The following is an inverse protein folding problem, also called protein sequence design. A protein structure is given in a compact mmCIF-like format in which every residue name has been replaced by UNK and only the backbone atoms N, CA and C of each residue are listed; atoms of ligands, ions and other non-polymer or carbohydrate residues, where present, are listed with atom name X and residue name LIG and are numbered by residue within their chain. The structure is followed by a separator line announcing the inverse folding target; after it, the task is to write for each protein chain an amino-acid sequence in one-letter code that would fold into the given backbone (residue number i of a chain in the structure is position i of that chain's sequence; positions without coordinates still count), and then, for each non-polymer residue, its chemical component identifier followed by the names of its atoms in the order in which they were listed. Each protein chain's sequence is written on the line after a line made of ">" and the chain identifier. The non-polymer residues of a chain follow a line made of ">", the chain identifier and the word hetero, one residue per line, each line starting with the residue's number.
data_IF_767779308877
#
_entry.id   IF_767779308877
#
_cell.length_a   1.000
_cell.length_b   1.000
_cell.length_c   1.000
_cell.angle_alpha   90.00
_cell.angle_beta   90.00
_cell.angle_gamma   90.00
#
_symmetry.space_group_name_H-M   'P 1'
#
loop_
_entity.id
_entity.type
_entity.pdbx_description
1 polymer ?
#
# COMPACT_ATOMS: atom_id res chain seq x y z
N UNK A 1 11.45 0.78 -17.00
CA UNK A 1 11.69 1.67 -15.57
C UNK A 1 12.68 1.81 -14.65
N UNK A 2 13.18 2.76 -14.61
CA UNK A 2 14.78 3.36 -14.02
C UNK A 2 14.14 2.83 -12.14
N UNK A 3 15.17 2.69 -11.46
CA UNK A 3 14.47 2.04 -10.00
C UNK A 3 14.82 3.42 -9.19
N UNK A 4 13.66 4.36 -9.68
CA UNK A 4 13.81 6.01 -9.13
C UNK A 4 12.49 5.88 -7.27
N UNK A 5 13.91 5.76 -6.44
CA UNK A 5 12.78 7.15 -5.39
C UNK A 5 12.12 6.00 -4.74
N UNK A 6 11.73 5.06 -4.73
CA UNK A 6 10.97 3.76 -4.10
C UNK A 6 11.64 4.27 -2.20
N UNK A 7 10.65 5.10 -1.57
CA UNK A 7 10.82 5.42 -0.33
C UNK A 7 10.20 3.78 0.30
N UNK A 8 11.24 3.49 1.52
CA UNK A 8 10.43 1.97 2.62
C UNK A 8 10.25 3.02 3.66
N UNK A 9 9.07 2.66 4.30
CA UNK A 9 8.74 3.27 5.40
C UNK A 9 8.83 2.02 6.68
N UNK A 10 10.18 2.82 7.82
CA UNK A 10 10.40 1.83 8.85
C UNK A 10 9.19 1.87 9.93
N UNK A 11 8.16 0.63 9.93
CA UNK A 11 7.21 0.90 10.44
C UNK A 11 6.55 -0.76 10.97
N UNK A 12 6.31 -0.88 12.24
CA UNK A 12 5.78 -2.23 12.83
C UNK A 12 4.16 -2.64 11.70
N UNK A 13 4.49 -3.70 11.68
CA UNK A 13 3.06 -4.74 10.74
C UNK A 13 1.58 -3.88 11.64
N UNK A 14 1.60 -3.96 12.61
CA UNK A 14 0.48 -3.04 13.44
C UNK A 14 -0.16 -1.68 12.55
N UNK A 15 0.80 -0.78 12.86
CA UNK A 15 1.17 0.45 12.10
C UNK A 15 0.63 0.38 10.34
N UNK A 16 1.45 0.15 9.85
CA UNK A 16 1.15 -0.47 8.90
C UNK A 16 -0.37 -0.84 8.13
N UNK A 17 -0.67 -2.04 8.81
CA UNK A 17 -1.94 -2.53 8.67
C UNK A 17 -3.14 -1.14 9.02
N UNK A 18 -2.78 -0.51 10.33
CA UNK A 18 -4.05 0.87 10.44
C UNK A 18 -3.82 1.72 9.73
N UNK A 19 -2.89 1.77 8.99
CA UNK A 19 -2.40 3.37 7.82
C UNK A 19 -3.26 2.25 6.54
N UNK A 20 -3.14 1.09 6.31
CA UNK A 20 -4.07 0.43 5.24
C UNK A 20 -5.34 0.18 5.32
N UNK A 21 -5.68 0.32 6.59
CA UNK A 21 -6.88 0.06 6.75
C UNK A 21 -7.84 1.81 6.81
N UNK A 22 -6.94 2.44 7.39
CA UNK A 22 -7.44 3.83 7.43
C UNK A 22 -8.12 4.37 5.92
N UNK A 23 -6.74 4.50 4.88
CA UNK A 23 -6.68 4.71 3.88
C UNK A 23 -7.94 4.06 3.07
N UNK A 24 -7.83 2.62 2.81
CA UNK A 24 -9.20 2.07 2.36
C UNK A 24 -10.42 2.25 3.00
N UNK A 25 -10.48 2.85 4.30
CA UNK A 25 -12.55 3.42 4.87
C UNK A 25 -12.35 4.62 4.42
N UNK A 26 -11.18 5.90 3.77
CA UNK A 26 -11.28 6.59 3.86
C UNK A 26 -12.56 6.86 1.92
N UNK A 27 -12.15 6.06 1.50
CA UNK A 27 -12.27 5.90 -0.41
C UNK A 27 -13.50 4.87 -0.33
N UNK A 28 -13.82 3.75 0.20
CA UNK A 28 -14.66 2.74 0.27
C UNK A 28 -15.27 2.29 1.66
N UNK A 29 -16.54 1.93 1.34
CA UNK A 29 -17.57 1.34 2.45
C UNK A 29 -16.67 -0.05 3.30
N UNK A 30 -16.86 0.30 4.49
CA UNK A 30 -15.77 -0.62 5.50
C UNK A 30 -16.42 -2.06 5.26
N UNK A 31 -18.42 -2.53 4.98
CA UNK A 31 -19.22 -3.50 4.30
C UNK A 31 -18.26 -4.21 3.40
N UNK A 32 -17.46 -3.27 2.54
CA UNK A 32 -16.96 -4.56 1.34
C UNK A 32 -15.33 -4.89 1.32
N UNK A 33 -14.78 -4.38 2.60
CA UNK A 33 -13.37 -4.68 2.60
C UNK A 33 -13.00 -5.85 3.15
N UNK A 34 -12.36 -6.89 3.11
CA UNK A 34 -11.94 -7.89 3.19
C UNK A 34 -10.06 -7.88 2.89
N UNK A 35 -9.74 -8.64 4.58
CA UNK A 35 -7.96 -8.81 4.59
C UNK A 35 -7.79 -9.18 3.88
N UNK A 36 -6.47 -8.92 3.20
CA UNK A 36 -5.93 -9.99 2.78
C UNK A 36 -5.36 -11.30 3.32
N UNK A 37 -5.15 -12.54 2.78
CA UNK A 37 -3.89 -13.90 3.81
C UNK A 37 -2.85 -13.74 4.06
N UNK A 38 -2.28 -13.96 4.72
CA UNK A 38 -0.73 -13.93 5.22
C UNK A 38 -0.14 -14.67 3.66
N UNK A 39 1.08 -15.06 3.29
CA UNK A 39 1.74 -13.40 3.67
C UNK A 39 1.49 -11.77 3.49
N UNK A 40 0.47 -11.36 2.99
CA UNK A 40 0.57 -10.38 1.91
C UNK A 40 -0.42 -9.43 3.88
N UNK A 41 -0.06 -8.28 4.17
CA UNK A 41 -0.29 -7.32 4.42
C UNK A 41 -1.08 -6.17 3.79
N UNK A 42 -2.26 -6.31 3.82
CA UNK A 42 -3.48 -5.19 3.13
C UNK A 42 -4.87 -5.45 3.50
N UNK A 43 -5.46 -4.85 2.22
CA UNK A 43 -6.90 -5.41 2.45
C UNK A 43 -7.92 -5.15 0.74
N UNK A 44 -8.16 -5.73 0.63
CA UNK A 44 -9.05 -5.36 -0.92
C UNK A 44 -10.63 -5.26 -0.73
N UNK A 45 -10.72 -4.59 -1.71
CA UNK A 45 -12.61 -3.08 -1.51
C UNK A 45 -13.19 -3.87 -2.80
N UNK A 46 -14.28 -4.37 -3.01
CA UNK A 46 -15.14 -3.34 -3.72
C UNK A 46 -15.61 -2.61 -4.23
N UNK A 47 -15.34 -1.62 -5.47
CA UNK A 47 -15.94 -0.70 -6.06
C UNK A 47 -16.65 -0.54 -6.86
N UNK A 48 -17.91 -0.06 -6.93
CA UNK A 48 -18.69 -0.06 -8.18
C UNK A 48 -18.82 1.53 -9.08
N UNK A 49 -18.23 1.47 -10.33
CA UNK A 49 -18.69 2.80 -11.25
C UNK A 49 -19.04 2.63 -12.39
N UNK A 50 -20.19 3.55 -11.94
CA UNK A 50 -21.57 2.90 -12.93
C UNK A 50 -21.88 1.56 -13.04
N UNK A 51 -21.70 1.07 -13.86
CA UNK A 51 -22.29 -0.42 -13.87
C UNK A 51 -21.45 -1.58 -13.76
N UNK A 52 -19.64 -1.15 -13.52
CA UNK A 52 -18.78 -1.84 -13.88
C UNK A 52 -18.39 -2.10 -12.18
N UNK A 53 -18.41 -3.22 -11.83
CA UNK A 53 -17.63 -3.67 -10.76
C UNK A 53 -16.33 -4.20 -10.49
N UNK A 54 -15.33 -3.61 -9.99
CA UNK A 54 -14.18 -3.51 -9.50
C UNK A 54 -13.07 -4.19 -8.13
N UNK A 55 -12.70 -4.38 -8.46
CA UNK A 55 -12.01 -4.68 -6.97
C UNK A 55 -10.54 -3.76 -6.82
N UNK A 56 -10.78 -3.23 -6.02
CA UNK A 56 -9.16 -2.53 -5.34
C UNK A 56 -8.70 -2.89 -4.53
N UNK A 57 -7.27 -2.82 -4.31
CA UNK A 57 -6.48 -3.73 -3.33
C UNK A 57 -5.29 -3.01 -3.26
N UNK A 58 -5.29 -2.46 -1.69
CA UNK A 58 -4.23 -1.50 -1.16
C UNK A 58 -3.51 -2.69 -0.30
N UNK A 59 -2.06 -2.98 -0.25
CA UNK A 59 -1.29 -4.00 0.19
C UNK A 59 -0.09 -3.26 0.89
N UNK A 60 0.90 -3.65 1.66
CA UNK A 60 1.93 -3.28 2.37
C UNK A 60 2.94 -4.73 1.83
N UNK A 61 4.24 -4.14 1.04
CA UNK A 61 4.95 -5.12 0.57
C UNK A 61 6.23 -5.08 1.87
N UNK A 62 6.60 -5.97 1.94
CA UNK A 62 7.54 -5.91 2.98
C UNK A 62 9.20 -5.79 2.23
N UNK A 63 10.02 -4.83 2.35
CA UNK A 63 11.34 -4.36 1.89
C UNK A 63 12.21 -4.30 2.74
N UNK A 64 13.59 -4.17 2.21
CA UNK A 64 15.29 -3.76 3.22
C UNK A 64 15.23 -2.72 2.34
N UNK A 65 15.40 -1.84 2.95
CA UNK A 65 16.18 -0.21 2.44
C UNK A 65 16.99 0.13 3.27
N UNK A 66 17.84 1.61 2.65
CA UNK A 66 19.44 2.33 3.68
C UNK A 66 18.54 2.93 4.09
N UNK A 67 18.59 3.56 5.40
CA UNK A 67 18.85 4.83 6.49
C UNK A 67 20.04 5.43 6.25
N UNK A 68 19.84 6.68 6.35
CA UNK A 68 20.93 7.47 6.72
C UNK A 68 22.44 7.17 6.97
N UNK A 69 22.61 6.58 7.61
CA UNK A 69 23.87 5.95 8.61
C UNK A 69 24.26 4.90 7.73
N UNK A 70 23.67 4.28 6.66
CA UNK A 70 24.00 3.41 5.30
C UNK A 70 23.70 2.01 5.88
N UNK A 71 23.17 2.03 6.83
CA UNK A 71 22.41 0.69 7.36
C UNK A 71 21.01 -0.05 6.72
N UNK A 72 21.63 -1.23 6.40
CA UNK A 72 20.22 -2.19 5.83
C UNK A 72 18.96 -1.93 6.87
N UNK A 73 17.74 -1.72 7.06
CA UNK A 73 17.22 -1.52 7.66
C UNK A 73 15.33 -1.93 6.76
N UNK A 74 14.59 -2.85 7.71
CA UNK A 74 13.28 -3.84 7.35
C UNK A 74 12.28 -2.39 7.27
N UNK A 75 11.31 -2.53 6.35
CA UNK A 75 10.43 -1.70 6.50
C UNK A 75 9.21 -2.22 5.37
N UNK A 76 8.27 -0.89 5.35
CA UNK A 76 7.31 -1.31 4.41
C UNK A 76 7.38 -0.51 2.81
N UNK A 77 7.01 -1.08 1.49
CA UNK A 77 6.81 -0.24 0.73
C UNK A 77 4.89 -0.39 0.39
N UNK A 78 4.38 0.65 0.28
CA UNK A 78 2.98 0.73 -0.12
C UNK A 78 2.80 0.21 -1.46
N UNK A 79 1.45 -0.62 -2.15
CA UNK A 79 1.32 -0.70 -3.17
C UNK A 79 0.12 -0.97 -3.21
N UNK A 80 -0.75 -0.35 -4.73
CA UNK A 80 -2.36 -0.13 -4.92
C UNK A 80 -2.63 -0.78 -5.93
N UNK A 81 -3.72 -1.77 -6.17
CA UNK A 81 -3.54 -2.81 -7.45
C UNK A 81 -5.18 -2.39 -7.62
N UNK A 82 -5.65 -2.31 -9.03
CA UNK A 82 -6.75 -2.22 -9.59
C UNK A 82 -7.37 -3.43 -10.16
N UNK A 83 -8.09 -4.25 -10.34
CA UNK A 83 -8.46 -5.13 -11.17
C UNK A 83 -10.42 -5.16 -11.41
N UNK A 84 -10.26 -4.59 -12.89
CA UNK A 84 -11.52 -4.82 -13.10
C UNK A 84 -11.91 -4.16 -14.74
N UNK A 85 -13.43 -3.88 -15.09
CA UNK A 85 -13.25 -3.83 -16.53
C UNK A 85 -13.53 -2.11 -16.55
N UNK A 86 -13.44 -1.07 -15.44
CA UNK A 86 -13.29 0.38 -15.80
C UNK A 86 -11.96 0.58 -15.55
N UNK A 87 -11.29 0.72 -16.33
CA UNK A 87 -9.41 1.01 -16.07
C UNK A 87 -9.11 2.92 -15.96
N UNK A 88 -10.21 3.81 -17.09
CA UNK A 88 -10.12 5.04 -16.52
C UNK A 88 -10.82 5.58 -15.23
N UNK A 89 -11.80 5.23 -14.94
CA UNK A 89 -12.31 5.69 -13.55
C UNK A 89 -12.03 5.45 -12.38
N UNK A 90 -10.76 4.46 -12.41
CA UNK A 90 -10.38 3.73 -11.01
C UNK A 90 -9.07 3.74 -10.75
N UNK A 91 -8.55 4.81 -11.62
CA UNK A 91 -6.81 5.33 -11.59
C UNK A 91 -7.13 6.38 -10.21
N UNK A 92 -7.76 7.41 -9.90
CA UNK A 92 -8.35 8.51 -9.04
C UNK A 92 -8.28 8.21 -7.92
N UNK A 93 -9.03 6.77 -7.81
CA UNK A 93 -9.30 6.18 -6.70
C UNK A 93 -7.76 5.62 -6.10
N UNK A 94 -7.41 4.71 -6.73
CA UNK A 94 -6.03 3.77 -6.54
C UNK A 94 -4.83 5.16 -6.28
N UNK A 95 -5.32 6.11 -6.90
CA UNK A 95 -3.70 6.97 -6.56
C UNK A 95 -3.80 7.83 -5.38
N UNK A 96 -5.47 7.92 -4.98
CA UNK A 96 -5.59 8.72 -3.77
C UNK A 96 -5.33 7.56 -2.70
N UNK A 97 -5.81 6.27 -2.78
CA UNK A 97 -5.04 5.56 -1.88
C UNK A 97 -4.07 5.67 -1.18
N UNK A 98 -3.01 5.18 -2.41
CA UNK A 98 -1.96 4.98 -2.20
C UNK A 98 -1.46 6.28 -1.71
N UNK A 99 -1.81 7.24 -2.42
CA UNK A 99 -1.29 9.26 -1.45
C UNK A 99 -1.70 9.15 -0.32
N UNK A 100 -2.66 8.83 0.26
CA UNK A 100 -3.68 8.84 1.88
C UNK A 100 -2.41 7.50 2.71
N UNK A 101 -2.11 6.17 2.34
CA UNK A 101 -1.11 5.29 2.80
C UNK A 101 0.21 6.01 3.27
N UNK A 102 0.70 6.85 1.74
CA UNK A 102 2.26 7.12 1.76
C UNK A 102 2.12 8.32 2.70
N UNK A 103 0.92 9.49 2.56
CA UNK A 103 0.92 10.43 3.95
C UNK A 103 0.72 9.91 4.93
N UNK A 104 0.12 8.87 5.59
CA UNK A 104 0.58 8.58 6.87
C UNK A 104 1.77 7.96 7.45
N UNK A 105 1.99 7.14 6.52
CA UNK A 105 3.18 6.51 6.79
C UNK A 105 4.91 7.64 6.91
N UNK A 106 4.68 8.47 5.72
CA UNK A 106 5.58 9.62 6.23
C UNK A 106 5.12 10.00 7.78
N UNK A 107 4.36 10.31 7.72
CA UNK A 107 3.81 11.09 9.67
C UNK A 107 4.01 10.23 10.74
N UNK A 108 3.81 8.50 10.51
CA UNK A 108 4.49 7.40 11.20
C UNK A 108 5.49 7.15 11.42
N UNK A 109 6.24 6.93 10.30
CA UNK A 109 7.66 6.39 10.48
C UNK A 109 8.45 7.41 9.84
N UNK A 110 9.72 6.32 9.68
CA UNK A 110 11.43 7.10 9.21
C UNK A 110 11.07 6.50 7.87
N UNK A 111 11.62 7.40 6.96
CA UNK A 111 11.57 7.23 5.58
C UNK A 111 13.47 6.63 5.49
N UNK A 112 13.09 5.35 4.66
CA UNK A 112 14.75 4.95 4.43
C UNK A 112 14.81 5.07 2.32
N UNK A 113 15.76 4.73 1.76
CA UNK A 113 16.02 4.34 0.70
C UNK A 113 15.96 2.71 0.65
N UNK A 114 14.75 2.67 -0.57
CA UNK A 114 14.16 1.22 -1.43
C UNK A 114 16.11 0.36 -1.61
N UNK A 115 15.92 -0.80 -1.29
CA UNK A 115 16.79 -1.50 -1.78
C UNK A 115 16.49 -2.77 -3.01
N UNK A 116 15.76 -3.96 -2.12
CA UNK A 116 14.79 -4.97 -2.62
C UNK A 116 13.53 -5.30 -2.02
N UNK A 117 12.78 -5.90 -2.24
CA UNK A 117 11.71 -6.58 -1.36
C UNK A 117 12.61 -7.89 -0.63
N UNK A 118 11.96 -8.03 0.73
CA UNK A 118 12.45 -9.20 0.93
C UNK A 118 11.56 -10.18 0.90
N UNK A 119 12.28 -11.10 0.01
CA UNK A 119 12.10 -12.10 -0.66
C UNK A 119 11.34 -13.12 0.24
N UNK A 120 9.83 -13.92 -0.05
CA UNK A 120 10.15 -15.15 0.57
C UNK A 120 10.43 -16.30 0.01
N UNK A 121 11.49 -16.71 0.76
CA UNK A 121 11.89 -17.96 0.22
C UNK A 121 11.38 -18.90 1.39
#
# INVERSE_FOLDING_TARGET
>A
MDGGNQSIYILSDKIAERILLAAMKAELDQSTLQKLPPPELGYSGKVQWGVDKDTVTLFARKAIGKDAAGKEVSGYVFEAKHSGTAPAAGVPTIERLLASAVKDAKQLGQEAAFIRFADND
#
